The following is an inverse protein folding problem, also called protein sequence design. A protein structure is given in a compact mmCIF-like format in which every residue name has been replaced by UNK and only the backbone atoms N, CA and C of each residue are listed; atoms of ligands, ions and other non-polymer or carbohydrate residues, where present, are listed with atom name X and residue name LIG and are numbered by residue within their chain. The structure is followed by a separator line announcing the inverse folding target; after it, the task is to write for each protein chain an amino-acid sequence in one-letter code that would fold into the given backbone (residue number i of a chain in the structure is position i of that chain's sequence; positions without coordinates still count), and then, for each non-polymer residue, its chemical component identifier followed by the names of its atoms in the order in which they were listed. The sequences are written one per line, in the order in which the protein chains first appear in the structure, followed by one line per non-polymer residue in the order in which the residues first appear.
data_IF_529081838754
#
_entry.id   IF_529081838754
#
_cell.length_a   1.000
_cell.length_b   1.000
_cell.length_c   1.000
_cell.angle_alpha   90.00
_cell.angle_beta   90.00
_cell.angle_gamma   90.00
#
_symmetry.space_group_name_H-M   'P 1'
#
loop_
_entity.id
_entity.type
_entity.pdbx_description
1 polymer ?
#
# COMPACT_ATOMS: atom_id res chain seq x y z
N UNK A 1 19.14 30.71 -12.70
CA UNK A 1 18.11 29.97 -11.92
C UNK A 1 16.39 30.12 -12.48
N UNK A 2 16.58 30.97 -13.39
CA UNK A 2 15.20 30.84 -13.88
C UNK A 2 14.64 29.85 -15.19
N UNK A 3 16.10 29.59 -15.82
CA UNK A 3 16.34 28.53 -16.74
C UNK A 3 16.23 26.77 -16.60
N UNK A 4 16.38 26.98 -15.24
CA UNK A 4 16.69 25.41 -14.49
C UNK A 4 15.30 25.00 -14.16
N UNK A 5 14.44 26.47 -13.61
CA UNK A 5 13.15 25.94 -13.51
C UNK A 5 12.10 26.00 -14.57
N UNK A 6 12.64 26.64 -15.62
CA UNK A 6 11.48 26.00 -16.47
C UNK A 6 11.83 25.17 -16.83
N UNK A 7 13.29 24.67 -16.65
CA UNK A 7 13.50 23.07 -17.46
C UNK A 7 12.83 21.66 -16.72
N UNK A 8 12.72 21.88 -15.30
CA UNK A 8 12.16 21.11 -14.40
C UNK A 8 10.62 20.93 -14.66
N UNK A 9 10.34 22.61 -15.08
CA UNK A 9 8.56 22.95 -15.16
C UNK A 9 8.05 21.82 -16.02
N UNK A 10 8.75 21.74 -17.28
CA UNK A 10 8.56 21.51 -18.47
C UNK A 10 8.63 19.94 -18.53
N UNK A 11 9.78 18.95 -17.76
CA UNK A 11 9.55 17.78 -17.53
C UNK A 11 8.78 17.13 -16.62
N UNK A 12 8.70 17.67 -15.63
CA UNK A 12 7.13 17.26 -15.06
C UNK A 12 5.72 17.17 -15.94
N UNK A 13 5.64 18.16 -16.85
CA UNK A 13 4.50 18.14 -18.00
C UNK A 13 4.65 17.20 -18.85
N UNK A 14 5.82 16.83 -19.44
CA UNK A 14 5.86 15.57 -20.14
C UNK A 14 5.48 14.31 -19.70
N UNK A 15 6.20 13.78 -18.10
CA UNK A 15 5.66 12.81 -17.32
C UNK A 15 4.23 12.51 -17.15
N UNK A 16 3.48 13.81 -16.84
CA UNK A 16 2.66 13.92 -16.53
C UNK A 16 0.95 13.74 -17.58
N UNK A 17 1.70 14.44 -19.01
CA UNK A 17 1.02 14.02 -19.83
C UNK A 17 1.04 12.69 -20.57
N UNK A 18 2.30 11.63 -20.59
CA UNK A 18 2.69 10.51 -20.68
C UNK A 18 1.52 9.82 -19.88
N UNK A 19 1.67 9.96 -18.35
CA UNK A 19 1.07 8.73 -17.30
C UNK A 19 -0.34 9.24 -17.61
N UNK A 20 -0.49 10.49 -17.66
CA UNK A 20 -2.63 10.72 -17.87
C UNK A 20 -2.96 9.66 -19.33
N UNK A 21 -2.41 10.00 -20.78
CA UNK A 21 -2.76 9.05 -21.83
C UNK A 21 -2.44 7.87 -21.39
N UNK A 22 -1.55 7.14 -21.09
CA UNK A 22 -1.37 5.67 -20.85
C UNK A 22 -2.27 5.30 -19.61
N UNK A 23 -2.46 5.86 -18.60
CA UNK A 23 -3.54 5.87 -17.93
C UNK A 23 -5.23 5.30 -18.46
N UNK A 24 -5.05 6.32 -19.31
CA UNK A 24 -6.68 6.31 -20.02
C UNK A 24 -7.44 5.14 -20.53
N UNK A 25 -5.94 4.40 -21.30
CA UNK A 25 -5.95 2.82 -21.37
C UNK A 25 -6.80 2.05 -20.95
N UNK A 26 -6.73 1.82 -19.57
CA UNK A 26 -6.66 1.43 -18.69
C UNK A 26 -8.81 0.97 -18.72
N UNK A 27 -9.14 1.85 -19.35
CA UNK A 27 -10.81 1.20 -19.47
C UNK A 27 -10.98 1.23 -20.55
N UNK A 28 -10.37 0.46 -21.88
CA UNK A 28 -10.19 -0.22 -23.11
C UNK A 28 -9.26 -1.34 -22.57
N UNK A 29 -9.32 -1.93 -20.93
CA UNK A 29 -8.60 -3.27 -20.59
C UNK A 29 -7.53 -3.50 -21.41
N UNK A 30 -6.27 -2.43 -21.40
CA UNK A 30 -4.96 -2.39 -21.89
C UNK A 30 -4.18 -1.91 -20.97
N UNK A 31 -3.58 -2.59 -20.62
CA UNK A 31 -2.48 -2.50 -19.56
C UNK A 31 -1.09 -2.23 -19.89
N UNK A 32 -1.09 -2.55 -21.41
CA UNK A 32 0.51 -2.59 -22.14
C UNK A 32 0.77 -1.10 -22.34
N UNK A 33 0.08 -0.23 -22.43
CA UNK A 33 0.57 1.50 -22.31
C UNK A 33 1.01 2.04 -21.01
N UNK A 34 0.77 1.59 -20.08
CA UNK A 34 0.61 2.06 -18.52
C UNK A 34 2.12 1.08 -17.76
N UNK A 35 2.15 -0.07 -18.28
CA UNK A 35 3.16 -1.15 -18.26
C UNK A 35 4.59 -0.12 -18.84
N UNK A 36 4.20 0.23 -20.06
CA UNK A 36 5.39 0.45 -20.96
C UNK A 36 5.86 2.16 -19.82
N UNK A 37 4.99 2.57 -19.45
CA UNK A 37 5.13 4.02 -19.35
C UNK A 37 5.99 3.38 -17.84
N UNK A 38 5.86 2.67 -16.95
CA UNK A 38 6.31 2.67 -15.77
C UNK A 38 7.95 2.13 -16.11
N UNK A 39 8.16 1.16 -17.19
CA UNK A 39 9.30 0.60 -17.48
C UNK A 39 10.40 1.55 -18.20
N UNK A 40 9.96 2.55 -18.78
CA UNK A 40 10.43 3.70 -19.78
C UNK A 40 10.73 4.98 -18.86
N UNK A 41 9.59 5.03 -17.55
CA UNK A 41 10.51 6.10 -16.89
C UNK A 41 10.28 5.92 -15.45
N UNK A 42 11.51 5.21 -14.89
CA UNK A 42 11.61 4.32 -13.83
C UNK A 42 12.11 5.77 -12.73
N UNK A 43 12.22 7.26 -13.33
CA UNK A 43 12.33 8.19 -12.36
C UNK A 43 11.28 9.54 -12.31
N UNK A 44 10.21 8.68 -13.02
CA UNK A 44 9.07 9.72 -12.86
C UNK A 44 8.45 9.57 -11.86
N UNK A 45 8.02 11.56 -11.56
CA UNK A 45 7.36 11.95 -10.32
C UNK A 45 6.26 11.07 -10.26
N UNK A 46 5.36 10.30 -11.40
CA UNK A 46 3.91 9.73 -11.48
C UNK A 46 4.50 8.13 -11.31
N UNK A 47 5.63 7.59 -10.89
CA UNK A 47 5.92 6.30 -11.25
C UNK A 47 5.31 5.55 -9.59
N UNK A 48 4.75 6.06 -8.25
CA UNK A 48 4.21 5.25 -7.67
C UNK A 48 2.88 5.14 -7.85
N UNK A 49 2.32 5.99 -8.80
CA UNK A 49 0.56 6.63 -8.85
C UNK A 49 0.18 5.63 -10.38
N UNK A 50 1.46 5.42 -11.31
CA UNK A 50 1.04 4.49 -12.07
C UNK A 50 1.63 2.94 -12.14
N UNK A 51 2.02 2.57 -10.69
CA UNK A 51 2.46 1.34 -10.05
C UNK A 51 0.77 1.08 -9.45
N UNK A 52 0.19 2.08 -8.26
CA UNK A 52 -0.84 2.04 -7.53
C UNK A 52 -2.02 1.58 -8.55
N UNK A 53 -2.01 2.56 -9.87
CA UNK A 53 -3.17 2.27 -10.92
C UNK A 53 -2.95 1.00 -11.22
N UNK A 54 -1.73 0.11 -11.86
CA UNK A 54 -2.15 -0.86 -12.00
C UNK A 54 -2.25 -2.23 -11.48
N UNK A 55 -1.67 -1.45 -9.98
CA UNK A 55 -2.14 -2.74 -8.76
C UNK A 55 -3.76 -2.93 -8.25
N UNK A 56 -4.62 -1.37 -8.60
CA UNK A 56 -5.97 -1.38 -8.06
C UNK A 56 -6.61 -1.96 -9.46
N UNK A 57 -6.01 -2.25 -10.67
CA UNK A 57 -7.10 -2.90 -11.85
C UNK A 57 -7.03 -4.24 -12.02
N UNK A 58 -5.65 -3.99 -11.52
CA UNK A 58 -5.62 -5.81 -11.53
C UNK A 58 -6.20 -6.65 -10.09
N UNK A 59 -6.21 -5.57 -9.53
CA UNK A 59 -7.72 -6.43 -8.15
C UNK A 59 -8.89 -6.21 -8.61
N UNK A 60 -9.31 -5.34 -9.31
CA UNK A 60 -10.69 -5.02 -9.61
C UNK A 60 -11.20 -6.45 -10.84
N UNK A 61 -9.86 -6.48 -11.31
CA UNK A 61 -10.15 -7.71 -12.43
C UNK A 61 -10.01 -9.20 -12.10
N UNK A 62 -9.91 -9.04 -10.67
CA UNK A 62 -9.47 -10.30 -9.92
C UNK A 62 -7.59 -11.08 -10.46
N UNK A 63 -7.29 -10.16 -10.96
CA UNK A 63 -5.86 -10.51 -11.55
C UNK A 63 -4.70 -11.01 -10.45
N UNK A 64 -5.19 -12.13 -9.28
CA UNK A 64 -3.98 -11.58 -8.21
C UNK A 64 -2.57 -11.76 -8.44
N UNK A 65 -2.31 -12.95 -9.11
CA UNK A 65 -0.86 -13.10 -9.45
C UNK A 65 -0.69 -11.76 -10.04
N UNK A 66 -0.95 -11.12 -11.25
CA UNK A 66 -0.53 -9.73 -11.95
C UNK A 66 -0.09 -9.01 -10.69
N UNK A 67 -1.37 -8.64 -9.50
CA UNK A 67 -1.55 -7.87 -8.76
C UNK A 67 0.00 -8.31 -7.22
N UNK A 68 -0.07 -9.46 -7.00
CA UNK A 68 1.34 -9.60 -6.22
C UNK A 68 2.44 -9.20 -7.05
N UNK A 69 2.64 -9.74 -8.56
CA UNK A 69 3.97 -9.31 -8.55
C UNK A 69 3.94 -8.09 -8.96
N UNK A 70 3.66 -7.24 -8.75
CA UNK A 70 3.25 -5.77 -9.07
C UNK A 70 4.01 -5.30 -7.49
N UNK A 71 3.12 -5.58 -6.97
CA UNK A 71 3.50 -5.03 -5.33
C UNK A 71 4.84 -5.74 -5.02
N UNK A 72 5.35 -7.14 -5.46
CA UNK A 72 6.61 -7.67 -4.86
C UNK A 72 7.77 -7.07 -5.79
N UNK A 73 7.65 -6.44 -7.12
CA UNK A 73 8.61 -5.82 -7.62
C UNK A 73 8.82 -4.01 -6.80
N UNK A 74 7.45 -3.69 -6.56
CA UNK A 74 7.79 -2.60 -6.44
C UNK A 74 8.24 -2.23 -4.85
N UNK A 75 7.73 -3.23 -3.92
CA UNK A 75 8.05 -3.15 -2.50
C UNK A 75 9.49 -2.55 -2.18
N UNK A 76 10.42 -2.66 -2.86
CA UNK A 76 11.83 -2.52 -2.28
C UNK A 76 11.92 -1.25 -2.96
N UNK A 77 11.43 -0.78 -4.05
CA UNK A 77 11.45 0.59 -4.31
C UNK A 77 10.91 1.79 -3.95
N UNK A 78 9.45 1.26 -2.81
CA UNK A 78 8.79 2.78 -1.91
C UNK A 78 8.69 1.81 -0.64
N UNK A 79 9.98 1.28 -0.45
CA UNK A 79 10.29 0.74 1.16
C UNK A 79 10.49 1.90 2.08
N UNK A 80 10.47 3.24 1.65
CA UNK A 80 10.46 4.38 2.56
C UNK A 80 8.86 4.69 2.68
N UNK A 81 7.92 4.10 1.67
CA UNK A 81 6.70 4.97 1.92
C UNK A 81 5.77 4.06 2.64
N UNK A 82 5.39 4.27 4.10
CA UNK A 82 4.88 3.85 4.79
C UNK A 82 3.38 3.31 4.59
N UNK A 83 2.70 4.16 3.81
CA UNK A 83 1.74 4.00 3.14
C UNK A 83 1.44 2.59 1.92
N UNK A 84 2.54 2.82 1.20
CA UNK A 84 2.74 1.37 0.10
C UNK A 84 3.21 0.38 0.99
N UNK A 85 3.87 0.58 1.88
CA UNK A 85 3.78 -1.24 2.51
C UNK A 85 2.94 -1.62 3.52
N UNK A 86 1.81 -0.63 4.01
CA UNK A 86 0.99 -0.81 4.52
C UNK A 86 -0.19 -1.28 3.69
N UNK A 87 -0.55 -0.40 2.62
CA UNK A 87 -0.91 -1.25 1.13
C UNK A 87 -1.11 -2.91 0.64
N UNK A 88 0.34 -3.31 0.65
CA UNK A 88 0.67 -4.55 0.59
C UNK A 88 0.29 -5.52 1.63
N UNK A 89 0.68 -4.98 2.61
CA UNK A 89 0.68 -5.74 4.33
C UNK A 89 -0.86 -6.27 3.83
N UNK A 90 -1.59 -5.18 4.47
CA UNK A 90 -3.05 -5.55 4.19
C UNK A 90 -3.95 -6.40 3.22
N UNK A 91 -3.48 -6.09 1.57
CA UNK A 91 -3.74 -7.23 0.92
C UNK A 91 -3.32 -8.61 0.88
N UNK A 92 -2.02 -8.78 1.73
CA UNK A 92 -1.85 -10.27 1.88
C UNK A 92 -2.85 -11.02 2.86
N UNK A 93 -3.35 -9.88 3.67
CA UNK A 93 -3.94 -10.62 4.92
C UNK A 93 -5.14 -10.87 4.45
N UNK A 94 -6.09 -10.12 3.34
CA UNK A 94 -7.20 -10.55 2.74
C UNK A 94 -6.80 -11.35 2.08
N UNK A 95 -5.69 -11.62 1.13
CA UNK A 95 -5.68 -12.96 0.46
C UNK A 95 -5.06 -14.11 1.18
N UNK A 96 -4.76 -14.33 2.61
CA UNK A 96 -4.18 -15.23 3.16
C UNK A 96 -2.97 -15.78 2.78
N UNK A 97 -1.93 -14.96 2.25
CA UNK A 97 -0.60 -14.81 1.14
C UNK A 97 0.62 -13.85 1.88
N UNK A 98 1.97 -14.68 2.06
CA UNK A 98 2.95 -13.53 2.06
C UNK A 98 2.92 -13.31 3.30
N UNK A 99 1.97 -13.48 4.47
CA UNK A 99 2.20 -13.09 6.01
C UNK A 99 3.37 -12.77 6.74
N UNK A 100 4.39 -13.53 6.80
CA UNK A 100 5.23 -13.56 7.16
C UNK A 100 6.23 -12.06 6.54
N UNK A 101 6.24 -11.66 5.07
CA UNK A 101 6.56 -11.14 4.56
C UNK A 101 5.79 -9.54 4.93
N UNK A 102 4.39 -9.53 4.96
CA UNK A 102 3.44 -8.58 5.08
C UNK A 102 3.81 -7.81 6.64
N UNK A 103 4.14 -9.02 7.61
CA UNK A 103 4.81 -8.80 9.36
C UNK A 103 5.71 -8.12 8.85
N UNK A 104 6.63 -8.54 8.07
CA UNK A 104 8.08 -7.45 7.94
C UNK A 104 7.64 -6.27 7.60
N UNK A 105 6.74 -6.10 6.71
CA UNK A 105 6.92 -4.90 5.56
C UNK A 105 6.04 -3.57 6.91
N UNK A 106 5.23 -4.61 7.26
CA UNK A 106 4.19 -3.60 8.24
C UNK A 106 5.21 -2.81 9.58
N UNK A 107 5.71 -3.95 10.28
CA UNK A 107 6.88 -2.90 11.19
C UNK A 107 7.91 -2.19 10.37
N UNK A 108 8.12 -2.36 9.40
CA UNK A 108 8.97 -1.61 8.64
C UNK A 108 8.52 -0.18 8.71
N UNK A 109 6.70 0.16 7.91
CA UNK A 109 6.13 1.36 7.84
C UNK A 109 6.38 1.94 9.15
N UNK A 110 5.92 1.09 10.33
CA UNK A 110 5.76 1.92 12.00
C UNK A 110 7.08 2.43 12.13
N UNK A 111 8.66 1.82 11.82
CA UNK A 111 9.98 2.34 12.22
C UNK A 111 9.28 3.11 11.22
N UNK A 112 9.34 3.61 9.89
CA UNK A 112 9.54 5.09 9.36
C UNK A 112 8.71 5.87 9.28
N UNK A 113 7.01 5.46 9.42
CA UNK A 113 6.34 6.60 9.51
C UNK A 113 6.11 7.66 10.79
N UNK A 114 6.20 8.80 10.53
CA UNK A 114 5.95 10.12 11.86
C UNK A 114 4.81 9.71 12.92
N UNK A 115 5.52 9.47 14.05
CA UNK A 115 4.34 9.04 15.15
C UNK A 115 3.37 9.79 15.70
N UNK A 116 3.44 11.51 15.05
CA UNK A 116 1.77 12.11 14.51
C UNK A 116 1.26 12.40 13.25
N UNK A 117 1.39 11.48 12.83
CA UNK A 117 0.97 10.91 10.96
C UNK A 117 -0.57 10.77 11.60
N UNK A 118 -0.91 11.77 10.51
CA UNK A 118 -2.67 11.71 10.66
C UNK A 118 -3.19 9.99 9.62
N UNK A 119 -3.82 8.74 10.47
CA UNK A 119 -3.77 7.67 10.16
C UNK A 119 -2.97 6.66 10.55
N UNK A 120 -2.20 6.92 11.54
CA UNK A 120 -0.68 5.87 12.01
C UNK A 120 -1.52 4.37 12.63
N UNK A 121 -2.87 5.28 13.10
CA UNK A 121 -3.71 3.93 13.75
C UNK A 121 -4.53 2.52 12.57
N UNK A 122 -4.35 2.86 11.39
CA UNK A 122 -5.00 1.98 10.47
C UNK A 122 -3.51 1.65 10.04
N UNK A 123 -2.37 1.74 10.33
CA UNK A 123 -0.78 1.21 10.36
C UNK A 123 -1.45 -0.23 11.08
N UNK A 124 -1.14 -0.08 12.46
CA UNK A 124 -1.40 -0.50 13.90
C UNK A 124 -2.27 -1.36 13.65
N UNK A 125 -3.45 -1.19 12.86
CA UNK A 125 -4.63 -2.53 12.82
C UNK A 125 -4.54 -3.53 11.70
N UNK A 126 -3.63 -2.77 10.66
CA UNK A 126 -3.20 -3.72 9.41
C UNK A 126 -1.81 -4.51 10.33
N UNK A 127 -1.10 -4.03 11.36
CA UNK A 127 -0.51 -5.43 11.93
C UNK A 127 -1.08 -6.04 12.66
N UNK A 128 -1.87 -5.21 13.70
CA UNK A 128 -2.50 -6.52 14.28
C UNK A 128 -3.55 -7.44 13.11
N UNK A 129 -3.86 -7.27 12.10
CA UNK A 129 -5.20 -8.32 11.55
C UNK A 129 -3.71 -9.16 10.51
N UNK A 130 -2.27 -8.63 10.39
CA UNK A 130 -1.60 -9.70 9.85
C UNK A 130 -1.08 -10.79 11.08
N UNK A 131 -0.97 -10.06 12.47
CA UNK A 131 -1.02 -10.76 13.29
C UNK A 131 -1.73 -11.88 14.22
N UNK A 132 -3.40 -11.36 13.59
CA UNK A 132 -4.10 -12.49 13.63
C UNK A 132 -4.34 -13.58 12.92
N UNK A 133 -4.00 -13.35 11.04
CA UNK A 133 -4.02 -14.34 10.59
C UNK A 133 -2.47 -15.25 10.79
N UNK A 134 -1.33 -14.64 11.40
CA UNK A 134 -0.33 -15.57 11.87
C UNK A 134 -1.07 -16.27 12.92
N UNK A 135 -2.23 -16.47 13.56
CA UNK A 135 -2.36 -17.06 14.79
C UNK A 135 -1.85 -16.55 16.09
N UNK A 136 -1.34 -15.43 16.20
CA UNK A 136 -0.83 -14.80 17.16
C UNK A 136 -1.43 -14.15 17.59
N UNK A 137 -3.07 -14.71 18.37
CA UNK A 137 -3.53 -13.97 18.90
C UNK A 137 -3.75 -12.70 20.31
N UNK A 138 -2.73 -13.48 21.04
CA UNK A 138 -2.36 -12.17 21.97
C UNK A 138 -1.15 -10.92 21.82
N UNK A 139 -0.49 -11.22 20.61
CA UNK A 139 -0.01 -10.07 20.12
C UNK A 139 -0.92 -9.03 18.95
N UNK A 140 -1.63 -9.93 18.59
CA UNK A 140 -3.20 -9.04 17.71
C UNK A 140 -3.73 -8.29 18.59
N UNK A 141 -4.37 -8.76 19.75
CA UNK A 141 -5.75 -8.24 20.93
C UNK A 141 -4.38 -6.57 21.21
N UNK A 142 -2.97 -7.32 21.97
CA UNK A 142 -1.68 -6.06 22.67
C UNK A 142 -2.27 -5.05 21.15
N UNK A 143 -2.15 -5.44 19.93
CA UNK A 143 -1.86 -4.42 18.66
C UNK A 143 -2.69 -3.54 18.25
N UNK A 144 -3.93 -4.01 18.26
CA UNK A 144 -5.49 -3.33 18.37
C UNK A 144 -6.17 -2.47 19.53
N UNK A 145 -5.28 -2.66 20.79
CA UNK A 145 -5.36 -1.77 21.65
C UNK A 145 -4.59 -0.44 21.37
N UNK A 146 -3.40 -0.63 21.02
CA UNK A 146 -2.84 0.61 20.61
C UNK A 146 -3.84 1.67 19.57
N UNK A 147 -4.31 0.73 18.35
CA UNK A 147 -5.26 1.50 17.32
C UNK A 147 -6.44 2.08 18.12
N UNK A 148 -6.65 1.46 19.32
CA UNK A 148 -7.99 2.09 19.89
C UNK A 148 -7.48 3.21 20.69
N UNK A 149 -6.24 3.05 21.61
CA UNK A 149 -5.97 4.13 21.84
C UNK A 149 -5.81 5.71 21.28
N UNK A 150 -5.72 5.37 20.22
CA UNK A 150 -5.11 6.64 19.16
C UNK A 150 -6.88 7.19 18.78
N UNK A 151 -7.67 6.06 18.56
CA UNK A 151 -9.06 6.30 18.14
C UNK A 151 -10.44 5.44 18.73
N UNK A 152 -10.12 6.15 19.86
CA UNK A 152 -11.17 5.10 20.90
C UNK A 152 -12.81 5.17 20.64
N UNK A 153 -13.17 6.17 19.66
CA UNK A 153 -14.45 6.02 19.52
C UNK A 153 -14.73 5.65 18.16
N UNK A 154 -13.65 4.77 17.28
CA UNK A 154 -13.64 4.08 15.98
C UNK A 154 -14.49 2.69 16.33
N UNK A 155 -15.79 2.60 16.11
CA UNK A 155 -16.26 1.00 16.19
C UNK A 155 -15.19 0.01 15.16
N UNK A 156 -15.00 0.65 14.55
CA UNK A 156 -14.06 -0.45 13.30
C UNK A 156 -13.17 -1.33 13.99
N UNK A 157 -12.39 -0.51 14.87
CA UNK A 157 -11.11 -1.17 15.42
C UNK A 157 -11.64 -1.90 17.01
N UNK A 158 -12.57 -1.47 17.29
CA UNK A 158 -13.20 -1.80 18.67
C UNK A 158 -13.89 -3.32 18.36
N UNK A 159 -14.20 -3.47 16.97
CA UNK A 159 -15.24 -5.07 16.35
C UNK A 159 -13.81 -5.99 15.94
N UNK A 160 -12.67 -5.44 15.09
CA UNK A 160 -11.65 -6.13 15.42
C UNK A 160 -11.37 -6.84 16.46
N UNK A 161 -10.65 -6.17 17.48
CA UNK A 161 -10.39 -6.67 18.99
C UNK A 161 -11.35 -7.53 19.48
N UNK A 162 -13.06 -7.45 19.48
CA UNK A 162 -13.68 -8.59 18.91
C UNK A 162 -13.25 -9.95 18.83
N UNK A 163 -13.21 -9.64 17.35
CA UNK A 163 -13.04 -10.55 16.47
C UNK A 163 -11.75 -11.27 16.59
N UNK A 164 -10.94 -10.80 16.99
CA UNK A 164 -9.45 -11.25 17.77
C UNK A 164 -9.53 -12.37 19.11
N UNK A 165 -10.46 -11.72 19.75
CA UNK A 165 -10.79 -12.12 21.02
C UNK A 165 -12.05 -13.55 20.58
N UNK A 166 -12.60 -13.59 20.27
CA UNK A 166 -13.23 -14.63 19.76
C UNK A 166 -12.45 -15.71 19.25
N UNK A 167 -11.74 -15.73 18.14
CA UNK A 167 -10.56 -16.39 17.75
C UNK A 167 -9.36 -17.28 18.68
N UNK A 168 -9.07 -16.71 19.79
CA UNK A 168 -8.02 -17.24 20.58
C UNK A 168 -9.51 -18.08 21.61
N UNK A 169 -10.18 -17.94 21.50
CA UNK A 169 -11.25 -19.27 22.60
C UNK A 169 -11.06 -20.70 21.87
#
# INVERSE_FOLDING_TARGET
QNVILSRNVSSKMFFEAKYFISSQQLKDDKTSELENYINTYPDSPFLKDAVNKLIRYYQTKELTNNEISYFKKYIEIFSDDPWFLNQFSWRMTELDLNLDLALEKINHALNIIDQDANGIANIIDTKAEVLWKLGKFDEAIKTIEEAILLDPENDYYLNQKEKFLQSNL
#
